data_IF_612797428303
#
_entry.id   IF_612797428303
#
_cell.length_a   1.000
_cell.length_b   1.000
_cell.length_c   1.000
_cell.angle_alpha   90.00
_cell.angle_beta   90.00
_cell.angle_gamma   90.00
#
_symmetry.space_group_name_H-M   'P 1'
#
loop_
_entity.id
_entity.type
_entity.pdbx_description
1 polymer ?
#
# COMPACT_ATOMS: atom_id res chain seq x y z
N UNK A 1 -17.46 3.42 22.23
CA UNK A 1 -17.29 3.34 20.56
C UNK A 1 -17.36 1.78 19.85
N UNK A 2 -18.22 1.04 19.67
CA UNK A 2 -18.06 -0.17 19.04
C UNK A 2 -18.47 -0.47 18.02
N UNK A 3 -17.59 -1.56 17.18
CA UNK A 3 -18.00 -2.04 16.04
C UNK A 3 -19.28 -3.26 16.36
N UNK A 4 -20.24 -3.87 16.45
CA UNK A 4 -20.87 -5.00 16.45
C UNK A 4 -21.71 -5.68 15.28
N UNK A 5 -21.27 -7.04 15.01
CA UNK A 5 -21.33 -7.32 14.02
C UNK A 5 -23.43 -7.09 13.78
N UNK A 6 -23.54 -7.64 12.51
CA UNK A 6 -25.25 -7.94 12.25
C UNK A 6 -25.38 -9.20 12.72
N UNK A 7 -26.59 -8.76 13.41
CA UNK A 7 -27.18 -10.04 14.38
C UNK A 7 -28.67 -9.87 13.67
N UNK A 8 -29.74 -10.96 14.50
CA UNK A 8 -31.06 -11.00 14.00
C UNK A 8 -31.63 -9.57 14.97
N UNK A 9 -30.74 -9.12 16.21
CA UNK A 9 -31.66 -8.53 17.41
C UNK A 9 -31.34 -7.34 16.48
N UNK A 10 -30.39 -6.68 15.68
CA UNK A 10 -30.25 -5.60 15.55
C UNK A 10 -30.19 -5.41 13.64
N UNK A 11 -30.42 -5.92 13.26
CA UNK A 11 -30.75 -6.22 11.54
C UNK A 11 -31.92 -4.97 11.21
N UNK A 12 -32.38 -5.46 11.72
CA UNK A 12 -33.56 -4.29 11.01
C UNK A 12 -33.82 -2.57 11.50
N UNK A 13 -32.63 -2.71 12.73
CA UNK A 13 -32.71 -1.09 13.06
C UNK A 13 -31.03 -0.72 11.84
N UNK A 14 -30.27 -1.41 11.66
CA UNK A 14 -29.31 -1.33 10.30
C UNK A 14 -29.79 -1.11 8.81
N UNK A 15 -30.77 -1.90 8.36
CA UNK A 15 -30.74 -1.81 7.52
C UNK A 15 -31.88 -0.16 6.95
N UNK A 16 -32.08 -0.04 8.06
CA UNK A 16 -32.74 1.39 8.08
C UNK A 16 -32.14 2.52 8.11
N UNK A 17 -30.97 2.53 8.45
CA UNK A 17 -29.95 3.65 8.28
C UNK A 17 -29.83 4.19 6.89
N UNK A 18 -29.82 5.63 7.14
CA UNK A 18 -29.89 6.15 5.73
C UNK A 18 -28.49 7.52 5.73
N UNK A 19 -28.00 7.90 4.79
CA UNK A 19 -27.27 8.67 4.52
C UNK A 19 -27.17 9.47 3.10
N UNK A 20 -27.33 10.73 3.32
CA UNK A 20 -27.28 11.99 1.96
C UNK A 20 -26.22 11.10 1.03
N UNK A 21 -24.87 10.73 1.39
CA UNK A 21 -24.08 9.79 0.56
C UNK A 21 -24.45 8.72 -0.06
N UNK A 22 -25.48 7.97 0.33
CA UNK A 22 -26.07 6.83 -0.31
C UNK A 22 -27.46 7.32 -1.37
N UNK A 23 -28.08 8.58 -1.01
CA UNK A 23 -28.91 9.14 -1.37
C UNK A 23 -28.11 9.85 -3.34
N UNK A 24 -26.67 10.05 -2.71
CA UNK A 24 -26.14 10.77 -3.61
C UNK A 24 -25.06 9.48 -4.34
N UNK A 25 -25.20 8.08 -4.50
CA UNK A 25 -24.53 7.42 -4.91
C UNK A 25 -23.44 6.63 -4.58
N UNK A 26 -22.77 7.39 -3.30
CA UNK A 26 -21.55 7.49 -2.71
C UNK A 26 -20.82 6.14 -1.86
N UNK A 27 -22.35 5.84 -1.82
CA UNK A 27 -22.18 4.34 -1.01
C UNK A 27 -23.17 3.63 -0.63
N UNK A 28 -23.02 2.48 -0.75
CA UNK A 28 -24.37 1.40 -1.08
C UNK A 28 -25.09 1.74 0.31
N UNK A 29 -26.06 1.00 0.24
CA UNK A 29 -27.06 0.79 1.28
C UNK A 29 -26.29 -0.42 2.57
N UNK A 30 -26.96 -0.37 3.57
CA UNK A 30 -26.46 -1.49 4.49
C UNK A 30 -26.89 -2.96 3.96
N UNK A 31 -28.47 -2.89 3.67
CA UNK A 31 -28.64 -4.51 3.06
C UNK A 31 -28.13 -4.88 1.40
N UNK A 32 -27.71 -3.73 0.62
CA UNK A 32 -26.59 -4.09 0.11
C UNK A 32 -25.19 -4.97 -0.08
N UNK A 33 -25.24 -4.22 1.24
CA UNK A 33 -23.78 -4.73 1.74
C UNK A 33 -23.78 -6.04 2.33
N UNK A 34 -25.02 -6.18 3.24
CA UNK A 34 -25.37 -7.41 3.51
C UNK A 34 -25.62 -8.72 2.52
N UNK A 35 -25.75 -8.26 1.38
CA UNK A 35 -26.15 -9.12 0.30
C UNK A 35 -24.84 -9.66 -0.08
N UNK A 36 -24.05 -8.64 -0.23
CA UNK A 36 -22.72 -9.12 -0.55
C UNK A 36 -21.95 -9.81 0.46
N UNK A 37 -21.77 -9.43 1.79
CA UNK A 37 -21.37 -10.59 2.94
C UNK A 37 -21.95 -11.80 3.11
N UNK A 38 -23.43 -11.85 2.20
CA UNK A 38 -23.76 -13.04 1.94
C UNK A 38 -22.98 -14.30 0.61
N UNK A 39 -23.17 -13.24 -0.05
CA UNK A 39 -22.75 -13.98 -1.31
C UNK A 39 -21.09 -14.70 -1.42
N UNK A 40 -19.87 -13.45 -0.40
CA UNK A 40 -18.44 -13.96 0.10
C UNK A 40 -18.32 -13.82 1.71
N UNK A 41 -19.50 -14.93 1.96
CA UNK A 41 -19.25 -14.66 3.08
C UNK A 41 -17.80 -15.26 4.28
N UNK A 42 -17.04 -15.60 3.50
CA UNK A 42 -15.73 -16.25 3.95
C UNK A 42 -14.54 -14.94 3.67
N UNK A 43 -14.77 -14.04 3.21
CA UNK A 43 -13.91 -12.65 3.06
C UNK A 43 -14.56 -11.34 3.66
N UNK A 44 -16.01 -11.77 3.57
CA UNK A 44 -16.59 -10.13 3.77
C UNK A 44 -17.22 -10.35 5.76
N UNK A 45 -17.01 -9.06 6.37
CA UNK A 45 -17.99 -8.69 7.23
C UNK A 45 -18.15 -7.39 7.14
N UNK A 46 -19.80 -7.38 7.74
CA UNK A 46 -20.63 -6.26 8.18
C UNK A 46 -20.61 -6.05 9.67
N UNK A 47 -20.70 -4.39 10.10
CA UNK A 47 -20.66 -4.02 11.05
C UNK A 47 -21.88 -3.08 11.64
N UNK A 48 -22.50 -2.91 12.37
CA UNK A 48 -23.48 -1.75 12.83
C UNK A 48 -22.04 -0.85 13.85
N UNK A 49 -22.03 0.72 13.38
CA UNK A 49 -21.15 1.56 14.49
C UNK A 49 -22.18 1.87 15.84
N UNK A 50 -21.58 1.88 16.41
CA UNK A 50 -22.02 2.23 18.12
C UNK A 50 -21.41 3.00 18.89
N UNK A 51 -22.05 4.07 19.21
CA UNK A 51 -21.24 5.35 20.57
C UNK A 51 -22.50 5.11 21.45
N UNK A 52 -21.88 4.41 22.84
CA UNK A 52 -23.12 4.61 24.02
C UNK A 52 -24.05 3.57 23.59
N UNK A 53 -24.40 2.54 22.80
CA UNK A 53 -25.06 1.44 22.35
C UNK A 53 -26.08 2.17 21.58
N UNK A 54 -26.09 3.28 21.28
CA UNK A 54 -26.75 3.77 19.81
C UNK A 54 -25.97 3.81 18.89
N UNK A 55 -26.95 3.23 17.72
CA UNK A 55 -26.53 3.34 16.47
C UNK A 55 -26.47 4.11 16.20
N UNK A 56 -25.37 4.61 15.10
CA UNK A 56 -24.42 5.53 14.38
C UNK A 56 -24.23 5.46 13.17
N UNK A 57 -24.36 4.47 12.59
CA UNK A 57 -23.31 4.23 11.25
C UNK A 57 -23.35 2.50 10.59
N UNK A 58 -22.74 2.44 10.20
CA UNK A 58 -22.40 1.28 9.12
C UNK A 58 -21.10 1.23 8.31
N UNK A 59 -20.44 -0.33 8.55
CA UNK A 59 -19.57 -0.49 8.03
C UNK A 59 -19.03 -1.80 7.40
N UNK A 60 -18.55 -2.01 6.37
CA UNK A 60 -18.75 -3.46 5.86
C UNK A 60 -17.08 -3.53 4.95
N UNK A 61 -16.64 -4.83 5.29
CA UNK A 61 -15.17 -4.97 5.38
C UNK A 61 -14.87 -5.97 4.13
N UNK A 62 -13.58 -6.16 3.38
CA UNK A 62 -13.33 -7.39 2.69
C UNK A 62 -11.32 -7.70 3.30
N UNK A 63 -11.47 -9.29 3.30
CA UNK A 63 -10.47 -8.96 3.58
C UNK A 63 -9.73 -11.29 3.24
N UNK A 64 -9.03 -10.77 2.35
CA UNK A 64 -8.53 -12.57 1.58
C UNK A 64 -6.66 -12.09 1.48
N UNK A 65 -6.77 -13.16 1.78
CA UNK A 65 -4.83 -13.31 1.95
C UNK A 65 -4.06 -12.03 2.72
N UNK A 66 -3.37 -11.33 1.83
CA UNK A 66 -2.48 -10.37 2.55
C UNK A 66 -3.26 -8.81 1.76
N UNK A 67 -4.74 -9.02 1.68
CA UNK A 67 -5.16 -7.57 0.98
C UNK A 67 -6.56 -7.48 1.85
N UNK A 68 -6.17 -6.33 2.19
CA UNK A 68 -7.61 -5.71 2.93
C UNK A 68 -8.11 -4.92 2.53
N UNK A 69 -9.65 -4.68 2.67
CA UNK A 69 -10.28 -3.29 2.47
C UNK A 69 -11.76 -3.22 2.62
N UNK A 70 -11.97 -1.55 3.14
CA UNK A 70 -13.14 -0.99 3.68
C UNK A 70 -13.85 -0.52 2.56
N UNK A 71 -15.29 -1.52 1.93
CA UNK A 71 -16.04 -1.79 1.11
C UNK A 71 -17.20 -0.45 1.60
N UNK A 72 -17.69 -0.56 2.33
CA UNK A 72 -18.63 0.56 2.80
C UNK A 72 -18.32 1.14 4.12
N UNK A 73 -18.76 2.33 4.37
CA UNK A 73 -18.01 2.59 5.46
C UNK A 73 -19.14 4.12 5.92
N UNK A 74 -19.50 4.33 6.45
CA UNK A 74 -20.75 6.11 7.05
C UNK A 74 -21.19 5.65 8.25
N UNK A 75 -21.30 7.13 8.36
CA UNK A 75 -21.92 7.20 9.46
C UNK A 75 -23.17 8.57 8.99
N UNK A 76 -24.47 8.12 10.20
CA UNK A 76 -25.45 8.92 9.83
C UNK A 76 -25.31 10.31 10.03
N UNK A 77 -26.31 11.18 9.03
CA UNK A 77 -26.05 12.26 8.97
C UNK A 77 -25.65 12.94 10.05
N UNK A 78 -27.00 12.62 11.16
CA UNK A 78 -27.05 13.19 12.50
C UNK A 78 -25.64 13.47 13.72
N UNK A 79 -25.17 12.21 13.21
CA UNK A 79 -23.83 12.13 14.13
C UNK A 79 -22.73 12.67 13.35
N UNK A 80 -22.90 12.54 11.80
CA UNK A 80 -21.46 13.60 11.16
C UNK A 80 -20.81 14.49 12.10
N UNK A 81 -19.45 15.27 11.82
CA UNK A 81 -18.96 16.15 12.20
C UNK A 81 -18.54 16.35 13.50
N UNK A 82 -18.69 14.99 14.93
CA UNK A 82 -19.02 15.01 15.73
C UNK A 82 -17.40 13.69 16.44
N UNK A 83 -16.56 13.81 15.23
CA UNK A 83 -15.03 12.60 15.26
C UNK A 83 -15.60 11.52 15.11
N UNK A 84 -17.04 10.75 14.75
CA UNK A 84 -17.55 9.19 15.14
C UNK A 84 -16.43 8.91 14.20
N UNK A 85 -16.23 9.55 12.84
CA UNK A 85 -15.69 8.55 12.27
C UNK A 85 -14.18 8.37 11.94
N UNK A 86 -13.67 9.32 12.46
CA UNK A 86 -12.33 9.16 13.07
C UNK A 86 -12.28 7.99 14.33
N UNK A 87 -12.89 7.57 14.95
CA UNK A 87 -12.91 7.10 15.92
C UNK A 87 -12.88 4.92 15.36
N UNK A 88 -14.47 5.66 14.82
CA UNK A 88 -14.76 4.07 13.66
C UNK A 88 -13.72 3.67 13.04
N UNK A 89 -12.96 4.23 12.13
CA UNK A 89 -11.93 3.97 11.25
C UNK A 89 -10.83 3.45 12.14
N UNK A 90 -10.50 4.36 13.38
CA UNK A 90 -8.75 3.55 14.21
C UNK A 90 -9.03 2.32 14.41
N UNK A 91 -10.47 1.83 15.11
CA UNK A 91 -11.16 0.43 15.06
C UNK A 91 -11.02 -0.62 14.04
N UNK A 92 -12.02 -0.36 12.87
CA UNK A 92 -10.86 -0.90 11.64
C UNK A 92 -9.90 -1.41 11.65
N UNK A 93 -9.01 0.02 11.59
CA UNK A 93 -7.32 -0.20 11.73
C UNK A 93 -7.27 -1.05 12.65
N UNK A 94 -7.44 -1.31 13.83
CA UNK A 94 -7.39 -2.38 14.63
C UNK A 94 -7.47 -3.58 14.36
N UNK A 95 -8.97 -4.04 13.47
CA UNK A 95 -8.98 -4.99 13.12
C UNK A 95 -8.34 -5.59 12.13
N UNK A 96 -7.64 -4.88 11.52
CA UNK A 96 -7.06 -4.99 9.98
C UNK A 96 -5.57 -5.59 10.59
N UNK A 97 -5.21 -4.73 11.36
CA UNK A 97 -4.18 -5.31 11.81
C UNK A 97 -3.55 -6.13 13.19
N UNK A 98 -4.53 -6.27 13.87
CA UNK A 98 -4.57 -7.47 14.58
C UNK A 98 -4.99 -8.36 14.73
N UNK A 99 -6.30 -8.96 13.89
CA UNK A 99 -6.98 -10.49 13.58
C UNK A 99 -6.39 -10.21 12.41
N UNK A 100 -6.61 -9.63 11.32
CA UNK A 100 -5.82 -10.45 9.80
C UNK A 100 -4.22 -10.22 9.62
N UNK A 101 -3.56 -9.40 10.46
CA UNK A 101 -2.24 -9.18 10.28
C UNK A 101 -1.46 -8.45 8.96
N UNK A 102 -2.53 -8.04 8.08
CA UNK A 102 -2.41 -7.11 7.61
C UNK A 102 -1.06 -5.58 7.56
N UNK A 103 -0.37 -5.88 6.27
CA UNK A 103 0.52 -4.60 6.34
C UNK A 103 0.31 -3.20 5.63
N UNK A 104 -1.32 -3.36 5.55
CA UNK A 104 -1.38 -1.87 4.70
C UNK A 104 -3.34 -2.65 4.35
N UNK A 105 -4.62 -1.36 4.16
CA UNK A 105 -5.72 -1.33 4.10
C UNK A 105 -6.25 -0.35 3.10
N UNK A 106 -6.71 -1.24 2.31
CA UNK A 106 -7.35 0.00 0.93
C UNK A 106 -8.68 0.05 1.32
N UNK A 107 -8.85 1.15 0.76
CA UNK A 107 -10.58 2.02 0.23
C UNK A 107 -10.55 2.68 -1.15
N UNK A 108 -12.40 2.32 -1.35
CA UNK A 108 -12.46 2.85 -2.88
C UNK A 108 -12.71 4.26 -2.42
N UNK A 109 -12.47 5.74 -3.24
CA UNK A 109 -13.49 6.61 -2.87
C UNK A 109 -13.92 7.01 -4.16
N UNK A 110 -16.07 7.23 -4.52
CA UNK A 110 -15.93 7.56 -5.63
C UNK A 110 -15.66 9.35 -5.99
N UNK A 111 -15.08 9.51 -7.17
CA UNK A 111 -13.83 10.21 -8.16
C UNK A 111 -14.66 11.42 -7.59
N UNK A 112 -15.75 12.01 -7.66
CA UNK A 112 -16.57 13.19 -7.25
C UNK A 112 -17.14 13.49 -5.51
N UNK A 113 -16.21 12.62 -4.63
CA UNK A 113 -16.53 12.55 -3.64
C UNK A 113 -15.52 13.09 -2.87
N UNK A 114 -15.05 14.44 -2.81
CA UNK A 114 -13.99 14.92 -2.44
C UNK A 114 -14.07 14.95 -0.98
N UNK A 115 -15.62 15.43 -0.36
CA UNK A 115 -15.62 14.90 1.21
C UNK A 115 -14.85 13.44 1.62
N UNK A 116 -15.22 12.66 1.29
CA UNK A 116 -14.75 11.29 1.62
C UNK A 116 -13.37 11.58 1.42
N UNK A 117 -12.13 12.17 -0.16
CA UNK A 117 -11.32 11.82 -0.24
C UNK A 117 -10.71 12.62 0.95
N UNK A 118 -10.87 13.73 1.41
CA UNK A 118 -10.48 14.48 2.56
C UNK A 118 -10.55 14.08 3.08
N UNK A 119 -11.40 13.20 3.95
CA UNK A 119 -11.67 12.07 5.41
C UNK A 119 -10.34 11.29 5.09
N UNK A 120 -10.95 10.89 4.28
CA UNK A 120 -9.40 9.34 4.49
C UNK A 120 -7.96 9.98 4.78
N UNK A 121 -7.75 10.93 3.63
CA UNK A 121 -6.53 11.54 3.99
C UNK A 121 -5.80 12.20 5.09
N UNK A 122 -7.29 12.55 5.89
CA UNK A 122 -6.85 13.18 7.21
C UNK A 122 -6.92 11.42 7.80
N UNK A 123 -7.24 10.70 7.57
CA UNK A 123 -7.07 9.48 8.60
C UNK A 123 -5.60 8.76 8.15
N UNK A 124 -4.89 9.56 7.25
CA UNK A 124 -3.81 8.75 6.27
C UNK A 124 -3.19 7.61 5.65
N UNK A 125 -4.71 7.71 5.38
CA UNK A 125 -4.77 7.34 3.61
C UNK A 125 -3.74 7.55 2.39
N UNK A 126 -3.06 7.12 1.86
CA UNK A 126 -2.52 7.79 0.89
C UNK A 126 -3.00 7.59 -0.56
N UNK A 127 -3.14 8.63 -1.43
CA UNK A 127 -3.38 7.94 -2.77
C UNK A 127 -2.57 7.30 -3.87
N UNK A 128 -2.97 6.31 -4.14
CA UNK A 128 -1.96 4.90 -4.83
C UNK A 128 -2.17 5.49 -6.42
N UNK A 129 -2.51 6.87 -6.89
CA UNK A 129 -3.08 6.90 -8.21
C UNK A 129 -3.89 5.82 -8.88
N UNK A 130 -4.09 4.97 -8.37
CA UNK A 130 -5.27 4.04 -9.09
C UNK A 130 -6.78 4.03 -9.48
N UNK A 131 -7.36 3.85 -10.27
CA UNK A 131 -8.21 4.52 -10.31
C UNK A 131 -9.07 3.29 -11.71
N UNK A 132 -10.29 2.90 -10.63
CA UNK A 132 -10.96 1.33 -11.70
C UNK A 132 -12.10 2.20 -11.41
N UNK A 133 -12.88 2.23 -12.88
CA UNK A 133 -14.09 3.04 -12.97
C UNK A 133 -14.36 4.25 -12.40
N UNK A 134 -15.12 4.18 -11.83
CA UNK A 134 -15.70 5.64 -11.18
C UNK A 134 -14.99 5.94 -9.74
N UNK A 135 -14.31 5.16 -9.21
CA UNK A 135 -12.72 4.47 -7.92
C UNK A 135 -11.65 5.50 -8.01
N UNK A 136 -11.36 6.16 -7.04
CA UNK A 136 -9.95 6.21 -6.95
C UNK A 136 -9.68 5.12 -5.43
N UNK A 137 -8.58 4.64 -5.67
CA UNK A 137 -7.86 3.92 -4.79
C UNK A 137 -7.24 4.72 -3.62
N UNK A 138 -7.47 4.80 -2.22
CA UNK A 138 -6.57 5.27 -1.26
C UNK A 138 -6.17 3.90 -0.48
N UNK A 139 -4.85 4.06 -0.12
CA UNK A 139 -4.11 3.24 1.12
C UNK A 139 -3.54 3.89 2.39
N UNK A 140 -3.62 2.44 3.38
CA UNK A 140 -3.20 2.87 4.66
C UNK A 140 -2.15 2.02 4.78
N UNK A 141 -0.98 2.62 5.34
CA UNK A 141 -0.16 1.63 5.77
C UNK A 141 -0.06 1.05 7.35
N UNK A 142 0.24 0.08 7.63
CA UNK A 142 -0.10 -0.40 9.03
C UNK A 142 1.22 -0.83 9.67
N UNK A 143 2.29 -1.35 8.79
CA UNK A 143 3.72 -2.09 9.21
C UNK A 143 4.85 -1.39 8.29
N UNK A 144 5.58 -0.66 8.88
CA UNK A 144 6.71 0.24 7.98
C UNK A 144 7.94 -0.51 9.06
N UNK A 145 8.47 -0.81 7.70
CA UNK A 145 9.52 -1.05 8.08
C UNK A 145 11.06 -0.19 8.10
N UNK A 146 11.41 0.65 9.03
CA UNK A 146 12.10 1.97 9.73
C UNK A 146 13.40 2.11 9.04
N UNK A 147 14.21 2.59 8.36
CA UNK A 147 15.30 3.31 7.95
C UNK A 147 15.73 4.76 9.00
N UNK A 148 14.68 5.72 8.72
CA UNK A 148 14.95 7.06 9.67
C UNK A 148 13.60 7.19 10.38
N UNK A 149 13.67 8.39 10.77
CA UNK A 149 12.28 9.45 10.54
C UNK A 149 11.14 9.38 10.19
N UNK A 150 11.92 9.92 8.66
CA UNK A 150 10.94 10.39 7.86
C UNK A 150 10.96 9.24 6.29
N UNK A 151 12.16 8.04 6.57
CA UNK A 151 12.79 7.22 5.50
C UNK A 151 11.93 5.60 5.73
N UNK A 152 11.48 4.96 5.30
CA UNK A 152 11.36 3.21 5.78
C UNK A 152 10.49 2.82 4.50
N UNK A 153 10.71 1.75 4.34
CA UNK A 153 10.10 0.54 3.82
C UNK A 153 8.64 0.28 3.75
N UNK A 154 7.84 0.30 3.07
CA UNK A 154 5.87 -0.50 2.86
C UNK A 154 6.17 -1.98 2.37
N UNK A 155 5.82 -2.74 2.24
CA UNK A 155 5.38 -4.05 1.95
C UNK A 155 4.98 -3.77 0.39
N UNK A 156 4.67 -4.27 -0.76
CA UNK A 156 4.63 -3.99 -2.41
C UNK A 156 2.98 -4.03 -2.32
N UNK A 157 2.69 -2.99 -3.03
CA UNK A 157 0.84 -3.10 -3.14
C UNK A 157 0.79 -2.35 -4.70
N UNK A 158 -0.63 -2.64 -5.44
CA UNK A 158 -0.52 -2.06 -6.83
C UNK A 158 -0.73 -0.56 -6.34
N UNK A 159 0.07 0.58 -7.01
CA UNK A 159 0.38 1.35 -7.19
C UNK A 159 0.84 2.14 -8.35
N UNK A 160 0.56 1.54 -9.37
CA UNK A 160 0.63 1.46 -10.78
C UNK A 160 1.02 3.19 -11.56
N UNK A 161 -0.32 4.05 -11.21
CA UNK A 161 0.36 5.29 -11.63
C UNK A 161 1.34 5.92 -11.03
N UNK A 162 1.70 5.91 -9.96
CA UNK A 162 2.84 6.19 -8.99
C UNK A 162 4.37 5.86 -9.09
N UNK A 163 4.18 4.77 -9.46
CA UNK A 163 5.80 3.89 -9.61
C UNK A 163 6.09 4.16 -11.35
N UNK A 164 4.69 4.26 -11.89
CA UNK A 164 5.05 4.32 -13.10
C UNK A 164 5.83 5.43 -14.28
N UNK A 165 5.45 6.40 -13.15
CA UNK A 165 6.49 7.71 -12.95
C UNK A 165 7.89 7.29 -13.46
N UNK A 166 9.01 6.52 -12.67
CA UNK A 166 10.26 6.52 -11.93
C UNK A 166 10.30 5.94 -13.45
N UNK A 167 9.86 4.69 -14.12
CA UNK A 167 10.03 4.05 -14.76
C UNK A 167 9.47 4.46 -16.56
N UNK A 168 8.60 5.94 -16.33
CA UNK A 168 8.77 6.59 -17.40
C UNK A 168 10.05 7.86 -17.98
N UNK A 169 11.23 7.75 -16.86
CA UNK A 169 12.22 8.26 -16.90
C UNK A 169 13.29 7.77 -18.18
N UNK A 170 13.54 8.10 -19.12
CA UNK A 170 14.38 7.44 -20.00
C UNK A 170 16.20 7.06 -19.37
N UNK A 171 16.58 8.00 -18.66
CA UNK A 171 17.77 7.63 -18.14
C UNK A 171 17.50 6.27 -16.63
N UNK A 172 16.25 6.68 -15.94
CA UNK A 172 16.07 5.40 -15.33
C UNK A 172 16.13 3.93 -15.48
N UNK A 173 14.97 3.94 -16.73
CA UNK A 173 15.26 2.58 -17.61
C UNK A 173 15.95 2.50 -18.24
N UNK A 174 17.81 3.01 -18.71
CA UNK A 174 18.69 2.80 -19.47
C UNK A 174 19.26 2.27 -17.91
N UNK A 175 19.45 3.26 -16.97
CA UNK A 175 20.65 2.60 -15.95
C UNK A 175 19.95 1.17 -14.67
N UNK A 176 18.91 0.81 -15.40
CA UNK A 176 18.36 -0.36 -14.45
C UNK A 176 18.53 -1.34 -15.23
N UNK A 177 18.06 -1.25 -16.39
CA UNK A 177 17.47 -2.48 -17.43
C UNK A 177 18.46 -2.44 -18.65
N UNK A 178 19.38 -0.92 -19.13
CA UNK A 178 20.14 -0.69 -19.86
C UNK A 178 19.08 -1.19 -21.94
N UNK A 179 17.57 -0.75 -21.13
CA UNK A 179 16.91 -0.54 -22.65
C UNK A 179 16.60 1.07 -22.93
N UNK A 180 16.36 1.39 -23.89
CA UNK A 180 16.34 2.93 -24.30
C UNK A 180 14.68 3.18 -24.46
N UNK A 181 13.95 2.37 -24.47
CA UNK A 181 12.16 2.75 -23.88
C UNK A 181 12.32 2.66 -22.95
N UNK A 182 10.95 3.56 -22.83
CA UNK A 182 10.14 3.50 -21.20
C UNK A 182 9.43 2.17 -20.97
N UNK A 183 8.90 2.29 -19.47
CA UNK A 183 8.10 1.28 -19.90
C UNK A 183 6.71 1.69 -19.84
N UNK A 184 5.89 0.97 -20.87
CA UNK A 184 4.16 0.75 -20.39
C UNK A 184 4.11 0.45 -19.18
N UNK A 185 2.51 0.45 -19.15
CA UNK A 185 2.06 0.02 -17.53
C UNK A 185 2.03 -1.52 -17.74
N UNK A 186 1.85 -2.51 -18.64
CA UNK A 186 1.73 -3.43 -18.74
C UNK A 186 3.44 -3.94 -18.28
N UNK A 187 3.99 -3.25 -18.82
CA UNK A 187 5.69 -3.97 -18.46
C UNK A 187 5.82 -4.16 -16.58
N UNK A 188 5.10 -2.64 -16.56
CA UNK A 188 5.48 -2.30 -15.05
C UNK A 188 4.97 -3.08 -13.87
N UNK A 189 3.55 -3.49 -14.94
CA UNK A 189 3.03 -4.67 -14.24
C UNK A 189 3.53 -5.81 -14.19
N UNK A 190 4.28 -6.34 -15.19
CA UNK A 190 4.95 -7.71 -15.77
C UNK A 190 5.91 -7.62 -14.79
N UNK A 191 6.76 -6.53 -14.40
CA UNK A 191 7.93 -6.50 -13.64
C UNK A 191 7.77 -6.77 -12.30
N UNK A 192 6.40 -6.00 -11.82
CA UNK A 192 6.14 -5.78 -10.42
C UNK A 192 5.32 -7.33 -9.83
N UNK A 193 4.85 -8.03 -10.95
CA UNK A 193 4.08 -9.53 -10.61
C UNK A 193 5.35 -10.27 -10.84
N UNK A 194 6.50 -10.31 -11.27
CA UNK A 194 8.31 -11.12 -11.47
C UNK A 194 8.38 -10.58 -10.00
N UNK A 195 8.60 -9.62 -9.59
CA UNK A 195 9.28 -9.64 -8.28
C UNK A 195 8.85 -9.99 -7.39
N UNK A 196 7.66 -9.35 -7.16
CA UNK A 196 6.70 -10.27 -6.10
C UNK A 196 6.56 -11.61 -5.79
N UNK A 197 6.38 -12.04 -6.57
CA UNK A 197 6.37 -13.52 -6.94
C UNK A 197 7.89 -14.43 -5.89
N UNK A 198 8.89 -13.84 -6.41
CA UNK A 198 9.96 -14.45 -6.72
C UNK A 198 11.01 -13.67 -5.25
N UNK A 199 10.81 -12.66 -4.78
CA UNK A 199 10.92 -12.21 -3.71
C UNK A 199 10.55 -11.21 -2.63
N UNK A 200 10.95 -10.57 -2.04
CA UNK A 200 10.61 -9.39 -1.66
C UNK A 200 10.80 -7.66 -2.11
N UNK A 201 9.61 -7.55 -2.39
CA UNK A 201 9.48 -6.50 -2.99
C UNK A 201 9.05 -5.30 -2.41
N UNK A 202 9.39 -3.99 -2.13
CA UNK A 202 9.06 -2.92 -1.50
C UNK A 202 9.23 -1.53 -2.29
N UNK A 203 8.27 -0.90 -1.57
CA UNK A 203 8.26 0.62 -1.94
C UNK A 203 8.83 1.59 -0.89
N UNK A 204 9.81 2.39 -1.26
CA UNK A 204 10.59 3.44 -0.78
C UNK A 204 9.85 4.47 -0.27
N UNK A 205 9.13 4.72 0.93
CA UNK A 205 8.25 6.16 1.30
C UNK A 205 9.77 6.83 1.87
N UNK A 206 9.34 8.39 1.75
CA UNK A 206 10.45 9.33 2.23
C UNK A 206 9.36 10.71 2.29
N UNK A 207 9.02 11.30 3.46
CA UNK A 207 8.17 12.18 3.51
C UNK A 207 6.66 11.90 3.30
N UNK A 208 6.47 10.53 4.11
CA UNK A 208 5.05 10.25 3.66
C UNK A 208 4.54 9.86 1.92
N UNK A 209 5.44 9.85 1.37
CA UNK A 209 5.48 9.82 -0.85
C UNK A 209 6.11 8.74 -0.97
N UNK A 210 5.34 8.02 -1.57
CA UNK A 210 6.49 6.91 -2.69
C UNK A 210 7.08 7.67 -3.51
N UNK A 211 8.25 7.59 -3.45
CA UNK A 211 9.95 7.87 -3.67
C UNK A 211 10.78 7.01 -5.02
N UNK A 212 10.16 5.56 -4.61
CA UNK A 212 10.69 4.39 -5.45
C UNK A 212 10.61 3.04 -4.80
N UNK A 213 10.95 2.34 -5.57
CA UNK A 213 11.27 0.95 -5.31
C UNK A 213 12.48 -0.30 -4.75
N UNK A 214 12.26 -0.99 -4.19
CA UNK A 214 13.24 -1.87 -3.90
C UNK A 214 13.02 -3.27 -3.84
N UNK A 215 13.96 -4.16 -3.86
CA UNK A 215 13.57 -5.79 -4.12
C UNK A 215 14.84 -6.33 -3.42
N UNK A 216 14.36 -7.60 -3.04
CA UNK A 216 15.57 -8.78 -2.98
C UNK A 216 14.76 -9.99 -3.15
N UNK A 217 15.25 -10.33 -4.73
CA UNK A 217 14.55 -11.32 -5.58
C UNK A 217 15.43 -12.30 -5.86
N UNK A 218 15.19 -13.87 -6.77
CA UNK A 218 16.07 -14.68 -6.67
C UNK A 218 17.69 -14.40 -6.89
N UNK A 219 17.85 -15.77 -6.25
CA UNK A 219 19.19 -15.88 -5.80
C UNK A 219 20.02 -14.33 -4.85
N UNK A 220 19.11 -13.68 -4.63
CA UNK A 220 19.53 -12.57 -3.69
C UNK A 220 19.91 -11.48 -4.46
N UNK A 221 19.50 -11.17 -5.67
CA UNK A 221 19.22 -10.11 -6.33
C UNK A 221 18.80 -8.89 -5.61
N UNK A 222 19.42 -7.66 -5.95
CA UNK A 222 19.02 -6.46 -5.62
C UNK A 222 18.82 -5.90 -6.14
N UNK A 223 17.55 -5.42 -6.09
CA UNK A 223 17.06 -3.66 -7.18
C UNK A 223 16.59 -2.58 -5.80
N UNK A 224 17.22 -1.39 -6.95
CA UNK A 224 16.94 -0.22 -5.94
C UNK A 224 16.66 0.94 -7.23
N UNK A 225 15.03 1.28 -7.35
CA UNK A 225 15.23 2.74 -7.97
C UNK A 225 14.72 3.94 -7.41
N UNK A 226 15.23 4.76 -7.43
CA UNK A 226 14.90 5.99 -6.91
C UNK A 226 14.42 6.91 -7.94
N UNK A 227 12.91 7.75 -7.83
CA UNK A 227 12.42 8.66 -8.06
C UNK A 227 13.43 9.67 -8.72
N UNK A 228 13.31 10.28 -9.87
CA UNK A 228 14.46 11.24 -10.33
C UNK A 228 14.40 12.70 -9.23
N UNK A 229 13.41 12.99 -9.07
CA UNK A 229 13.44 14.30 -8.01
C UNK A 229 13.92 13.68 -6.83
N UNK A 230 13.99 12.67 -6.27
CA UNK A 230 14.59 12.24 -5.17
C UNK A 230 15.99 11.37 -4.93
N UNK A 231 16.59 12.06 -6.20
CA UNK A 231 17.97 11.28 -6.46
C UNK A 231 18.87 12.80 -5.30
N UNK A 232 20.03 12.08 -5.15
CA UNK A 232 21.10 12.47 -4.76
C UNK A 232 20.95 13.22 -2.72
N UNK A 233 19.48 12.65 -2.66
CA UNK A 233 19.53 12.63 -0.95
C UNK A 233 19.58 11.58 0.07
N UNK A 234 21.18 11.21 -0.63
CA UNK A 234 21.33 9.91 0.48
C UNK A 234 20.32 8.59 0.34
N UNK A 235 18.93 8.42 0.19
CA UNK A 235 18.09 7.67 0.24
C UNK A 235 18.10 6.24 -0.46
N UNK A 236 19.03 6.32 -1.61
CA UNK A 236 19.09 4.57 -1.69
C UNK A 236 20.52 4.00 -0.98
N UNK A 237 21.25 4.95 -0.35
CA UNK A 237 22.49 4.74 0.32
C UNK A 237 21.87 3.79 1.58
N UNK A 238 21.15 4.69 1.91
CA UNK A 238 20.56 4.07 3.51
C UNK A 238 19.60 2.97 3.14
N UNK A 239 18.70 2.79 1.96
CA UNK A 239 17.77 1.69 1.72
C UNK A 239 18.87 0.78 1.40
N UNK A 240 19.87 0.74 0.73
CA UNK A 240 20.51 -0.22 0.87
C UNK A 240 21.52 -0.79 1.74
N UNK A 241 21.34 0.27 2.68
CA UNK A 241 21.86 -0.53 4.14
C UNK A 241 21.00 -1.22 4.85
N UNK A 242 19.35 -0.68 4.67
CA UNK A 242 18.58 -1.55 4.90
C UNK A 242 18.37 -2.95 4.13
N UNK A 243 18.57 -2.87 3.15
CA UNK A 243 18.47 -4.54 2.40
C UNK A 243 19.52 -5.13 2.76
N UNK A 244 20.51 -5.12 3.21
CA UNK A 244 22.24 -5.57 3.46
C UNK A 244 21.87 -5.93 4.78
N UNK A 245 21.02 -5.43 5.94
CA UNK A 245 19.93 -5.70 7.00
C UNK A 245 19.16 -6.70 7.14
N UNK A 246 18.24 -6.71 5.98
CA UNK A 246 17.38 -7.80 5.76
C UNK A 246 17.48 -8.92 4.91
N UNK A 247 18.52 -8.90 4.59
CA UNK A 247 19.59 -9.71 4.27
C UNK A 247 20.24 -10.72 5.11
N UNK A 248 20.88 -10.29 6.16
CA UNK A 248 21.24 -10.93 7.12
C UNK A 248 20.69 -11.21 8.37
N UNK A 249 18.96 -10.42 8.85
CA UNK A 249 17.93 -10.95 9.34
C UNK A 249 17.38 -12.28 8.46
N UNK A 250 17.50 -12.53 7.27
CA UNK A 250 16.70 -13.55 6.60
C UNK A 250 18.13 -14.80 6.89
N UNK A 251 19.35 -14.71 7.25
CA UNK A 251 20.14 -15.79 7.26
C UNK A 251 20.62 -15.79 6.04
N UNK A 252 20.57 -14.96 5.07
CA UNK A 252 21.57 -14.94 3.51
C UNK A 252 23.03 -15.30 3.66
N UNK A 253 23.64 -15.81 3.02
CA UNK A 253 24.90 -16.10 2.44
C UNK A 253 25.63 -15.05 1.87
N UNK A 254 25.17 -14.41 1.33
CA UNK A 254 25.13 -12.93 0.17
C UNK A 254 23.96 -12.66 -0.47
N UNK A 255 24.29 -11.24 -1.09
CA UNK A 255 23.61 -10.43 -1.95
C UNK A 255 24.53 -10.04 -2.90
N UNK A 256 23.54 -9.78 -4.01
CA UNK A 256 24.07 -9.70 -5.46
C UNK A 256 23.19 -8.89 -6.14
N UNK A 257 23.87 -8.07 -6.92
CA UNK A 257 23.26 -7.25 -7.87
C UNK A 257 24.05 -7.27 -9.46
N UNK A 258 23.15 -6.48 -10.42
CA UNK A 258 23.98 -6.40 -11.69
C UNK A 258 23.58 -5.22 -12.12
N UNK A 259 25.05 -4.56 -12.22
CA UNK A 259 25.44 -3.21 -12.64
C UNK A 259 26.01 -2.74 -13.44
N UNK A 260 25.74 -1.85 -14.58
CA UNK A 260 26.04 -1.71 -15.80
C UNK A 260 27.64 -0.69 -15.34
N UNK A 261 28.53 -0.86 -16.19
CA UNK A 261 30.26 -0.74 -16.32
C UNK A 261 29.37 1.04 -16.79
N UNK A 262 28.42 2.00 -17.22
CA UNK A 262 28.00 3.22 -17.31
C UNK A 262 27.75 3.72 -16.23
N UNK A 263 26.75 2.95 -15.29
CA UNK A 263 26.42 3.43 -14.38
C UNK A 263 27.34 3.47 -12.96
N UNK A 264 27.72 5.00 -12.93
CA UNK A 264 29.03 5.11 -11.92
C UNK A 264 28.33 5.79 -10.71
N UNK A 265 27.09 6.07 -10.46
CA UNK A 265 26.41 6.64 -9.12
C UNK A 265 26.41 5.06 -8.51
N UNK A 266 25.70 4.27 -9.14
CA UNK A 266 25.28 2.96 -8.26
C UNK A 266 26.58 2.24 -8.23
N UNK A 267 27.86 2.33 -8.87
CA UNK A 267 29.11 1.40 -8.75
C UNK A 267 29.43 1.98 -7.92
N UNK A 268 29.63 3.26 -7.85
CA UNK A 268 30.06 4.13 -6.08
C UNK A 268 29.59 3.67 -5.01
N UNK A 269 28.24 3.71 -4.94
CA UNK A 269 26.94 3.22 -4.01
C UNK A 269 27.84 1.80 -3.59
N UNK A 270 27.36 1.10 -4.35
CA UNK A 270 27.17 -0.78 -3.88
C UNK A 270 29.20 -1.23 -3.88
N UNK A 271 29.88 -0.54 -4.34
CA UNK A 271 31.34 -0.66 -4.12
C UNK A 271 31.37 0.19 -2.73
N UNK A 272 30.86 1.18 -2.28
CA UNK A 272 31.24 1.82 -0.91
C UNK A 272 30.67 1.15 0.00
N UNK A 273 29.31 -0.02 -0.36
CA UNK A 273 29.61 -1.04 0.72
C UNK A 273 29.86 -2.46 0.60
N UNK A 274 30.98 -2.55 -0.27
CA UNK A 274 31.96 -3.31 -0.02
C UNK A 274 31.14 -4.57 -1.18
N UNK A 275 30.36 -4.60 -1.64
CA UNK A 275 30.44 -5.09 -3.03
C UNK A 275 31.44 -4.83 -3.83
N UNK A 276 31.73 -6.52 -4.25
CA UNK A 276 32.97 -6.92 -5.14
C UNK A 276 32.66 -7.24 -6.03
N UNK A 277 33.46 -6.90 -7.78
CA UNK A 277 33.08 -7.33 -8.83
C UNK A 277 33.56 -8.86 -9.07
N UNK A 278 32.30 -10.22 -9.34
CA UNK A 278 32.90 -11.40 -9.69
C UNK A 278 33.01 -11.41 -11.04
N UNK A 279 31.96 -10.92 -11.86
CA UNK A 279 32.30 -11.20 -13.31
C UNK A 279 31.35 -10.04 -14.15
N UNK A 280 32.12 -9.88 -15.22
CA UNK A 280 30.70 -8.68 -15.78
C UNK A 280 30.04 -8.36 -15.35
N UNK A 281 29.53 -7.10 -14.96
CA UNK A 281 28.58 -6.40 -14.71
C UNK A 281 27.77 -7.08 -13.29
N UNK A 282 28.48 -7.74 -12.56
CA UNK A 282 27.97 -8.66 -11.56
C UNK A 282 28.84 -8.54 -10.43
N UNK A 283 28.21 -7.70 -8.96
CA UNK A 283 28.22 -7.09 -7.83
C UNK A 283 28.15 -8.19 -6.88
N UNK A 284 28.90 -8.82 -5.56
CA UNK A 284 28.64 -9.45 -4.45
C UNK A 284 29.05 -8.93 -3.24
N UNK A 285 28.17 -8.75 -2.10
CA UNK A 285 28.83 -8.70 -0.94
C UNK A 285 28.69 -10.43 -0.08
N UNK A 286 29.18 -10.67 0.67
CA UNK A 286 29.14 -11.91 1.32
C UNK A 286 28.74 -11.20 2.42
N UNK A 287 27.75 -11.37 3.52
CA UNK A 287 27.37 -11.10 4.67
C UNK A 287 27.82 -11.75 6.33
#
# INVERSE_FOLDING_TARGET
>A
MELINVSEENFDNIIKLKTKAEEQGFVDSPLYSLAECFLDHDHMRAFGIYDNHILIGFTSMYFKDDFGQIINFFISDEYQNKSFGRKAVGILIDIFKKFYKLDSVSVGVYKDNKGAFDFWAKQGFIDTGNVEGDYIYLRKILNKILISKDLYLVNYFPAYRLSLEWYQDKETVKMVDNIDDVYSIEDLKRMYTYLSKNGDLYYIVYDDKLVGDCAIFDHNFLAIVIGKNFRNMNIGKKVLDKLIDLGREKDLDYLQAEIYDFNQASLALFKGKGFKKIKKELYRLDL
#
